data_IF_797582577674
#
_entry.id   IF_797582577674
#
_cell.length_a   1.000
_cell.length_b   1.000
_cell.length_c   1.000
_cell.angle_alpha   90.00
_cell.angle_beta   90.00
_cell.angle_gamma   90.00
#
_symmetry.space_group_name_H-M   'P 1'
#
loop_
_entity.id
_entity.type
_entity.pdbx_description
1 polymer ?
#
# COMPACT_ATOMS: atom_id res chain seq x y z
N UNK A 1 -15.37 16.07 -1.28
CA UNK A 1 -14.80 14.91 -0.56
C UNK A 1 -15.81 13.99 -0.29
N UNK A 2 -15.17 12.74 0.00
CA UNK A 2 -15.65 11.45 0.22
C UNK A 2 -15.04 10.52 1.09
N UNK A 3 -15.34 9.90 1.90
CA UNK A 3 -14.79 8.89 2.49
C UNK A 3 -13.72 8.09 1.40
N UNK A 4 -12.85 7.40 2.07
CA UNK A 4 -12.25 5.78 1.04
C UNK A 4 -13.15 5.00 1.31
N UNK A 5 -13.81 4.39 0.36
CA UNK A 5 -14.31 2.91 0.92
C UNK A 5 -13.66 1.89 1.33
N UNK A 6 -14.59 1.23 2.94
CA UNK A 6 -13.57 0.64 3.36
C UNK A 6 -13.18 -0.96 2.87
N UNK A 7 -14.40 -1.69 1.91
CA UNK A 7 -13.82 -2.32 1.10
C UNK A 7 -13.13 -2.43 -0.13
N UNK A 8 -12.85 -1.21 -0.78
CA UNK A 8 -11.56 -1.51 -1.59
C UNK A 8 -9.92 -1.22 -0.77
N UNK A 9 -10.40 -0.59 0.30
CA UNK A 9 -9.07 -0.45 1.09
C UNK A 9 -8.67 -1.72 2.13
N UNK A 10 -9.29 -2.40 2.12
CA UNK A 10 -9.51 -3.83 2.91
C UNK A 10 -9.09 -4.54 1.72
N UNK A 11 -9.48 -4.57 0.61
CA UNK A 11 -9.15 -5.31 -0.27
C UNK A 11 -7.54 -5.05 -0.81
N UNK A 12 -6.86 -3.87 -0.82
CA UNK A 12 -5.92 -3.35 -1.09
C UNK A 12 -5.10 -4.08 0.28
N UNK A 13 -4.81 -3.89 1.14
CA UNK A 13 -4.87 -4.54 2.14
C UNK A 13 -4.58 -6.25 2.46
N UNK A 14 -5.83 -6.78 2.32
CA UNK A 14 -6.14 -8.01 1.48
C UNK A 14 -4.63 -8.59 0.63
N UNK A 15 -4.91 -7.80 -0.39
CA UNK A 15 -4.11 -8.44 -1.68
C UNK A 15 -2.77 -8.12 -1.47
N UNK A 16 -2.23 -7.44 -0.89
CA UNK A 16 -0.62 -6.91 -1.27
C UNK A 16 0.48 -6.96 0.21
N UNK A 17 1.00 -7.82 0.26
CA UNK A 17 2.05 -8.64 1.44
C UNK A 17 3.28 -7.30 1.43
N UNK A 18 3.57 -7.05 3.00
CA UNK A 18 4.89 -6.28 2.73
C UNK A 18 6.12 -7.20 2.40
N UNK A 19 6.93 -6.49 2.18
CA UNK A 19 8.05 -7.51 1.32
C UNK A 19 9.70 -7.48 2.16
N UNK A 20 10.46 -7.96 2.73
CA UNK A 20 11.80 -7.95 2.70
C UNK A 20 12.44 -8.33 2.17
N UNK A 21 13.47 -7.49 1.69
CA UNK A 21 14.39 -7.60 0.08
C UNK A 21 15.90 -6.37 0.20
N UNK A 22 16.85 -6.88 0.03
CA UNK A 22 18.18 -6.52 -0.33
C UNK A 22 17.76 -5.51 -1.99
N UNK A 23 18.54 -4.50 -1.84
CA UNK A 23 18.28 -3.42 -3.21
C UNK A 23 19.81 -3.84 -3.49
N UNK A 24 20.09 -4.26 -5.23
CA UNK A 24 21.49 -4.08 -5.22
C UNK A 24 22.01 -2.46 -5.56
N UNK A 25 21.58 -2.08 -5.42
CA UNK A 25 22.28 -0.36 -5.75
C UNK A 25 22.57 0.07 -4.58
N UNK A 26 22.33 -0.21 -3.82
CA UNK A 26 22.70 0.64 -2.23
C UNK A 26 23.30 -0.68 -1.12
N UNK A 27 23.75 -1.80 -1.49
CA UNK A 27 24.79 -2.16 -0.82
C UNK A 27 24.00 -4.11 -0.28
N UNK A 28 24.36 -4.30 0.44
CA UNK A 28 23.73 -5.80 1.49
C UNK A 28 23.03 -5.38 2.61
N UNK A 29 22.19 -4.44 2.87
CA UNK A 29 21.39 -4.26 3.82
C UNK A 29 19.86 -4.42 3.50
N UNK A 30 19.22 -5.07 4.28
CA UNK A 30 17.46 -5.66 4.14
C UNK A 30 17.02 -4.34 4.49
N UNK A 31 15.60 -4.20 3.83
CA UNK A 31 14.57 -3.22 3.80
C UNK A 31 13.46 -3.76 3.62
N UNK A 32 12.81 -3.39 4.50
CA UNK A 32 11.29 -3.45 4.10
C UNK A 32 10.42 -2.58 3.31
N UNK A 33 9.10 -3.01 2.50
CA UNK A 33 8.86 -2.42 1.34
C UNK A 33 7.41 -3.31 1.15
N UNK A 34 7.01 -2.38 -0.20
CA UNK A 34 6.07 -3.22 -0.70
C UNK A 34 6.86 -2.83 -2.33
N UNK A 35 6.19 -4.38 -3.21
CA UNK A 35 6.20 -4.13 -4.79
C UNK A 35 5.40 -2.77 -5.37
N UNK A 36 5.73 -2.16 -6.16
CA UNK A 36 4.68 -1.06 -6.43
C UNK A 36 4.01 -1.67 -7.36
N UNK A 37 4.42 -2.47 -8.44
CA UNK A 37 3.57 -3.38 -9.11
C UNK A 37 2.05 -3.96 -8.88
N UNK A 38 2.69 -4.83 -7.81
CA UNK A 38 1.70 -5.50 -6.75
C UNK A 38 0.31 -4.60 -6.44
N UNK A 39 0.98 -3.10 -5.93
CA UNK A 39 0.28 -2.08 -5.13
C UNK A 39 -0.71 -1.98 -6.41
N UNK A 40 -0.25 -1.38 -7.88
CA UNK A 40 -1.04 -0.76 -8.56
C UNK A 40 -1.90 -1.93 -9.04
N UNK A 41 -1.98 -2.97 -9.09
CA UNK A 41 -2.20 -4.31 -9.65
C UNK A 41 -3.76 -4.51 -8.93
N UNK A 42 -3.25 -4.41 -7.85
CA UNK A 42 -4.77 -4.14 -6.46
C UNK A 42 -5.40 -3.02 -6.05
N UNK A 43 -4.55 -2.23 -6.37
CA UNK A 43 -5.76 -1.10 -5.55
C UNK A 43 -6.64 -0.26 -6.67
N UNK A 44 -8.01 0.01 -6.20
CA UNK A 44 -9.00 0.26 -7.30
C UNK A 44 -9.00 1.82 -7.16
N UNK A 45 -9.28 2.56 -8.20
CA UNK A 45 -9.14 3.42 -8.53
C UNK A 45 -9.63 4.82 -7.79
N UNK A 46 -10.66 4.20 -6.98
CA UNK A 46 -11.12 4.90 -5.74
C UNK A 46 -10.40 5.78 -4.62
N UNK A 47 -9.21 4.66 -4.72
CA UNK A 47 -8.15 5.22 -3.70
C UNK A 47 -7.24 6.32 -4.25
N UNK A 48 -7.58 6.74 -5.57
CA UNK A 48 -6.88 7.91 -6.43
C UNK A 48 -5.81 7.13 -6.79
N UNK A 49 -4.95 8.28 -7.87
CA UNK A 49 -4.12 7.88 -8.70
C UNK A 49 -2.68 7.75 -8.41
N UNK A 50 -2.47 8.42 -7.21
CA UNK A 50 -1.13 8.88 -6.81
C UNK A 50 -0.50 8.12 -5.50
N UNK A 51 -1.10 6.98 -5.54
CA UNK A 51 -0.24 5.33 -5.11
C UNK A 51 0.73 5.15 -5.48
N UNK A 52 1.00 4.84 -6.53
CA UNK A 52 1.75 4.31 -7.29
C UNK A 52 1.93 5.41 -8.76
N UNK A 53 3.57 5.65 -8.66
CA UNK A 53 4.23 7.11 -9.78
C UNK A 53 5.28 6.26 -10.28
N UNK A 54 5.63 6.65 -11.26
CA UNK A 54 6.91 6.43 -12.14
C UNK A 54 8.43 7.40 -11.96
N UNK A 55 9.55 7.29 -11.92
CA UNK A 55 10.46 7.36 -11.81
C UNK A 55 11.51 7.47 -12.87
N UNK A 56 12.15 7.87 -13.54
CA UNK A 56 13.63 7.31 -14.42
C UNK A 56 14.51 7.88 -14.23
N UNK A 57 15.36 6.82 -14.24
CA UNK A 57 16.75 6.89 -13.51
C UNK A 57 17.62 6.34 -14.84
N UNK A 58 18.80 6.50 -14.79
CA UNK A 58 19.74 5.79 -16.22
C UNK A 58 20.42 4.96 -15.63
N UNK A 59 20.59 3.55 -16.59
CA UNK A 59 21.41 2.24 -15.68
C UNK A 59 22.49 2.21 -17.34
N UNK A 60 23.95 2.62 -17.05
CA UNK A 60 24.94 2.22 -17.94
C UNK A 60 24.54 3.34 -19.00
N UNK A 61 24.24 4.93 -18.88
CA UNK A 61 23.96 5.86 -19.69
C UNK A 61 22.15 5.18 -20.98
N UNK A 62 21.19 4.45 -20.14
CA UNK A 62 20.11 4.34 -20.77
C UNK A 62 19.10 4.90 -19.60
N UNK A 63 18.45 5.63 -20.40
CA UNK A 63 16.82 6.07 -19.83
C UNK A 63 16.15 4.86 -19.54
N UNK A 64 15.74 4.60 -18.04
CA UNK A 64 15.07 3.53 -17.56
C UNK A 64 13.85 4.01 -16.78
N UNK A 65 12.68 3.82 -16.54
CA UNK A 65 11.66 3.91 -15.87
C UNK A 65 11.14 3.13 -14.92
N UNK A 66 11.23 3.06 -13.61
CA UNK A 66 11.14 2.72 -12.50
C UNK A 66 9.60 3.18 -11.57
N UNK A 67 9.10 2.36 -11.06
CA UNK A 67 8.04 2.49 -10.05
C UNK A 67 8.22 2.52 -9.13
N UNK A 68 7.22 3.70 -8.71
CA UNK A 68 7.48 3.95 -7.42
C UNK A 68 6.54 4.31 -6.21
N UNK A 69 6.51 3.93 -5.09
CA UNK A 69 5.06 4.19 -4.59
C UNK A 69 5.56 5.27 -3.13
N UNK A 70 4.35 5.94 -2.82
CA UNK A 70 3.84 7.13 -2.17
C UNK A 70 3.45 6.41 -0.77
N UNK A 71 4.40 6.19 -0.18
CA UNK A 71 3.92 5.87 1.24
C UNK A 71 3.02 6.38 2.32
N UNK A 72 3.26 7.75 2.10
CA UNK A 72 2.70 8.88 2.43
C UNK A 72 1.03 8.45 2.27
N UNK A 73 0.60 8.54 1.00
CA UNK A 73 -0.19 8.17 0.43
C UNK A 73 -0.90 6.75 1.04
N UNK A 74 -0.65 5.70 1.19
CA UNK A 74 -0.20 4.35 2.14
C UNK A 74 -0.83 4.05 3.14
N UNK A 75 -0.19 5.46 3.72
CA UNK A 75 -0.62 5.41 5.24
C UNK A 75 -2.12 6.04 5.51
N UNK A 76 -2.39 6.55 4.82
CA UNK A 76 -3.88 6.99 4.53
C UNK A 76 -4.72 5.80 4.57
N UNK A 77 -4.49 4.91 3.68
CA UNK A 77 -5.24 3.85 2.88
C UNK A 77 -5.30 2.71 4.14
N UNK A 78 -3.78 2.77 4.95
CA UNK A 78 -3.71 2.19 6.28
C UNK A 78 -4.53 2.48 7.54
N UNK A 79 -5.00 3.86 7.57
CA UNK A 79 -6.08 4.52 8.46
C UNK A 79 -7.25 4.05 8.57
N UNK A 80 -7.61 4.06 6.99
CA UNK A 80 -8.86 3.83 6.73
C UNK A 80 -9.14 2.12 6.96
N UNK A 81 -8.15 1.54 6.74
CA UNK A 81 -8.20 0.20 6.88
C UNK A 81 -8.44 -0.53 8.30
N UNK A 82 -7.50 0.22 9.33
CA UNK A 82 -7.29 0.32 11.07
C UNK A 82 -8.80 0.87 11.33
N UNK A 83 -9.71 1.80 10.77
CA UNK A 83 -10.51 2.30 11.10
C UNK A 83 -11.58 1.62 11.05
N UNK A 84 -11.97 0.74 9.94
CA UNK A 84 -13.05 -0.01 9.36
C UNK A 84 -12.60 -1.52 10.20
N UNK A 85 -11.38 -2.31 10.55
CA UNK A 85 -11.06 -2.71 11.37
C UNK A 85 -11.60 -2.95 13.18
N UNK A 86 -11.11 -1.90 13.40
CA UNK A 86 -11.26 -0.94 14.90
C UNK A 86 -13.45 -1.09 15.26
N UNK A 87 -14.07 -1.00 13.97
CA UNK A 87 -15.42 -1.32 14.17
C UNK A 87 -15.98 -2.27 14.19
N UNK A 88 -15.39 -3.36 13.48
CA UNK A 88 -15.81 -4.75 13.20
C UNK A 88 -14.99 -5.69 14.59
N UNK A 89 -14.14 -4.93 15.13
CA UNK A 89 -13.67 -5.34 16.29
C UNK A 89 -14.77 -4.82 17.54
N UNK A 90 -15.12 -3.79 17.27
CA UNK A 90 -16.40 -3.35 18.53
C UNK A 90 -17.43 -4.22 18.23
N UNK A 91 -18.06 -4.33 17.24
CA UNK A 91 -19.44 -4.74 17.04
C UNK A 91 -19.26 -6.37 17.18
N UNK A 92 -17.89 -6.81 17.13
CA UNK A 92 -18.24 -8.33 17.61
C UNK A 92 -17.70 -8.10 19.38
N UNK A 93 -17.24 -7.19 19.58
CA UNK A 93 -16.99 -7.00 21.16
C UNK A 93 -18.24 -7.32 22.41
N UNK A 94 -19.39 -6.61 21.47
CA UNK A 94 -20.45 -5.93 21.31
C UNK A 94 -21.36 -7.59 21.56
N UNK A 95 -21.19 -7.93 20.60
CA UNK A 95 -22.32 -9.53 20.18
C UNK A 95 -21.71 -10.17 20.96
N UNK A 96 -20.61 -10.25 21.89
CA UNK A 96 -19.99 -11.09 22.73
C UNK A 96 -20.27 -10.81 23.97
N UNK A 97 -20.74 -9.90 24.28
CA UNK A 97 -20.86 -9.18 25.99
C UNK A 97 -22.46 -10.03 26.13
N UNK A 98 -22.16 -10.23 27.57
CA UNK A 98 -23.38 -10.92 28.22
C UNK A 98 -24.74 -10.22 28.39
#
# INVERSE_FOLDING_TARGET
>A
VQDLPDADCLNLLKSVSAKSYVRNDLGSERRCGFIAQEVEAAAHPSLGTNLVGEATREIDGTPDTIKTLSYERMSVVLWQCCRSLLARVEALEAAAAP
#
